data_IF_151838919825
#
_entry.id   IF_151838919825
#
_cell.length_a   1.000
_cell.length_b   1.000
_cell.length_c   1.000
_cell.angle_alpha   90.00
_cell.angle_beta   90.00
_cell.angle_gamma   90.00
#
_symmetry.space_group_name_H-M   'P 1'
#
loop_
_entity.id
_entity.type
_entity.pdbx_description
1 polymer ?
#
# COMPACT_ATOMS: atom_id res chain seq x y z
N UNK A 1 -46.57 -30.28 24.63
CA UNK A 1 -46.39 -29.15 25.46
C UNK A 1 -45.14 -28.62 25.35
N UNK A 2 -44.63 -28.16 24.07
CA UNK A 2 -43.23 -27.01 23.56
C UNK A 2 -44.01 -25.59 23.10
N UNK A 3 -45.51 -25.10 22.83
CA UNK A 3 -45.58 -24.22 22.50
C UNK A 3 -45.90 -22.44 23.17
N UNK A 4 -45.45 -22.77 24.39
CA UNK A 4 -46.18 -21.40 25.25
C UNK A 4 -44.53 -21.24 25.85
N UNK A 5 -43.53 -22.19 25.83
CA UNK A 5 -42.31 -21.06 25.96
C UNK A 5 -41.86 -20.78 25.44
N UNK A 6 -41.62 -21.35 24.42
CA UNK A 6 -41.33 -20.34 23.06
C UNK A 6 -41.60 -19.23 22.56
N UNK A 7 -43.17 -18.82 22.72
CA UNK A 7 -43.84 -17.42 22.94
C UNK A 7 -43.16 -16.92 23.69
N UNK A 8 -43.11 -17.08 25.41
CA UNK A 8 -42.69 -16.23 26.05
C UNK A 8 -41.70 -15.93 25.84
N UNK A 9 -40.47 -16.66 25.21
CA UNK A 9 -39.34 -16.08 24.51
C UNK A 9 -39.10 -15.03 23.70
N UNK A 10 -40.37 -15.42 22.58
CA UNK A 10 -40.19 -14.46 21.33
C UNK A 10 -40.99 -12.72 22.25
N UNK A 11 -41.71 -13.22 23.34
CA UNK A 11 -42.40 -11.90 23.81
C UNK A 11 -41.20 -11.31 24.64
N UNK A 12 -40.30 -12.19 25.00
CA UNK A 12 -39.50 -11.50 25.96
C UNK A 12 -38.08 -10.81 25.20
N UNK A 13 -37.81 -11.05 23.82
CA UNK A 13 -36.84 -10.26 23.42
C UNK A 13 -37.60 -9.23 21.70
N UNK A 14 -39.38 -9.26 21.95
CA UNK A 14 -39.98 -8.23 21.13
C UNK A 14 -40.08 -7.07 22.30
N UNK A 15 -39.79 -7.40 23.91
CA UNK A 15 -39.47 -6.35 25.12
C UNK A 15 -38.20 -5.40 24.43
N UNK A 16 -37.25 -5.43 23.79
CA UNK A 16 -36.08 -5.07 23.58
C UNK A 16 -36.55 -4.64 22.13
N UNK A 17 -37.25 -4.03 21.58
CA UNK A 17 -37.54 -3.15 20.39
C UNK A 17 -38.00 -1.45 21.34
N UNK A 18 -38.66 -1.79 22.48
CA UNK A 18 -38.90 -0.44 23.31
C UNK A 18 -37.75 -0.29 24.24
N UNK A 19 -36.30 -0.60 24.12
CA UNK A 19 -35.18 0.29 24.50
C UNK A 19 -35.31 1.56 23.37
N UNK A 20 -36.21 2.42 23.69
CA UNK A 20 -35.65 4.09 23.72
C UNK A 20 -34.40 4.13 23.81
N UNK A 21 -33.38 4.16 23.09
CA UNK A 21 -32.34 5.52 23.33
C UNK A 21 -32.92 6.63 23.45
N UNK A 22 -32.88 6.67 24.41
CA UNK A 22 -32.97 8.35 24.85
C UNK A 22 -31.88 8.83 24.05
N UNK A 23 -32.50 9.15 22.23
CA UNK A 23 -32.05 10.13 22.00
C UNK A 23 -31.69 11.43 22.94
N UNK A 24 -30.52 11.93 23.07
CA UNK A 24 -30.14 13.40 23.63
C UNK A 24 -31.05 13.99 22.79
N UNK A 25 -31.94 14.46 22.99
CA UNK A 25 -33.17 15.55 22.14
C UNK A 25 -31.52 16.88 21.39
N UNK A 26 -31.34 16.78 20.55
CA UNK A 26 -30.33 17.78 19.81
C UNK A 26 -31.44 19.07 20.14
N UNK A 27 -30.87 19.41 21.22
CA UNK A 27 -31.63 21.26 21.69
C UNK A 27 -30.87 21.54 20.30
N UNK A 28 -31.86 21.90 19.65
CA UNK A 28 -31.54 22.61 18.26
C UNK A 28 -31.06 23.93 18.25
N UNK A 29 -29.42 23.61 18.83
CA UNK A 29 -28.64 25.36 19.02
C UNK A 29 -28.69 25.37 17.55
N UNK A 30 -30.07 26.64 17.53
CA UNK A 30 -29.34 27.15 16.43
C UNK A 30 -28.39 28.29 16.87
N UNK A 31 -27.40 27.01 15.88
CA UNK A 31 -26.21 27.95 15.48
C UNK A 31 -26.64 29.06 14.17
N UNK A 32 -26.87 30.34 14.50
CA UNK A 32 -27.17 31.27 13.69
C UNK A 32 -25.88 30.97 12.55
N UNK A 33 -26.56 30.59 11.38
CA UNK A 33 -25.93 30.30 9.95
C UNK A 33 -25.23 31.55 9.83
N UNK A 34 -24.20 31.87 9.72
CA UNK A 34 -23.24 32.75 9.01
C UNK A 34 -23.28 32.46 7.82
N UNK A 35 -23.56 33.28 7.14
CA UNK A 35 -23.64 32.95 5.54
C UNK A 35 -22.04 32.10 4.83
N UNK A 36 -22.05 30.96 4.76
CA UNK A 36 -21.16 29.97 4.50
C UNK A 36 -21.03 30.41 3.22
N UNK A 37 -20.08 31.67 2.59
CA UNK A 37 -19.42 31.68 1.43
C UNK A 37 -19.14 30.37 1.05
N UNK A 38 -19.64 29.42 0.20
CA UNK A 38 -18.99 28.61 -0.49
C UNK A 38 -18.32 28.58 -1.61
N UNK A 39 -16.75 28.51 -1.38
CA UNK A 39 -16.23 28.70 -2.29
C UNK A 39 -16.09 27.65 -3.58
N UNK A 40 -16.26 28.01 -5.19
CA UNK A 40 -16.29 27.53 -6.02
C UNK A 40 -15.77 26.52 -6.38
N UNK A 41 -15.71 24.80 -6.42
CA UNK A 41 -15.29 23.83 -6.51
C UNK A 41 -13.82 24.43 -7.54
N UNK A 42 -13.94 25.16 -8.54
CA UNK A 42 -12.79 25.26 -9.02
C UNK A 42 -11.73 26.28 -8.53
N UNK A 43 -12.12 27.14 -7.39
CA UNK A 43 -11.17 27.57 -6.32
C UNK A 43 -10.72 26.96 -5.35
N UNK A 44 -11.79 25.80 -4.72
CA UNK A 44 -11.05 24.80 -3.82
C UNK A 44 -10.30 23.61 -4.88
N UNK A 45 -10.50 23.28 -6.16
CA UNK A 45 -9.23 22.93 -6.88
C UNK A 45 -8.01 23.69 -6.89
N UNK A 46 -7.81 24.76 -7.33
CA UNK A 46 -6.77 25.53 -6.81
C UNK A 46 -5.95 25.60 -5.70
N UNK A 47 -6.88 25.91 -4.41
CA UNK A 47 -5.93 26.13 -3.48
C UNK A 47 -5.74 24.44 -2.70
N UNK A 48 -6.06 23.27 -3.65
CA UNK A 48 -5.09 22.29 -2.73
C UNK A 48 -4.25 21.96 -3.98
N UNK A 49 -4.40 22.34 -5.46
CA UNK A 49 -3.16 22.32 -5.98
C UNK A 49 -1.28 22.50 -5.32
N UNK A 50 -1.97 23.78 -4.29
CA UNK A 50 -0.88 24.19 -3.75
C UNK A 50 -0.58 23.90 -2.19
N UNK A 51 -1.51 22.65 -2.06
CA UNK A 51 -1.66 22.31 -0.30
C UNK A 51 -0.91 21.17 -0.38
N UNK A 52 -0.63 20.75 0.72
CA UNK A 52 -0.28 19.10 0.77
C UNK A 52 -0.92 18.19 0.62
N UNK A 53 -0.87 16.81 -0.36
CA UNK A 53 -1.74 16.06 -0.30
C UNK A 53 -1.87 15.29 1.11
N UNK A 54 -1.08 15.00 1.68
CA UNK A 54 -1.72 14.93 3.26
C UNK A 54 -2.99 15.14 3.74
N UNK A 55 -2.78 16.75 3.68
CA UNK A 55 -3.79 17.94 4.19
C UNK A 55 -5.02 17.54 3.56
N UNK A 56 -4.94 17.88 1.62
CA UNK A 56 -6.08 17.53 1.11
C UNK A 56 -7.19 16.54 1.79
N UNK A 57 -6.24 15.43 1.53
CA UNK A 57 -7.00 13.88 2.16
C UNK A 57 -7.91 13.84 3.17
N UNK A 58 -7.20 14.90 4.33
CA UNK A 58 -7.49 14.83 5.80
C UNK A 58 -8.69 15.85 5.60
N UNK A 59 -8.98 17.28 4.81
CA UNK A 59 -9.66 18.07 4.68
C UNK A 59 -11.13 17.56 4.05
N UNK A 60 -11.10 16.57 3.31
CA UNK A 60 -12.16 15.77 3.07
C UNK A 60 -12.55 15.19 4.10
N UNK A 61 -12.81 14.96 5.45
CA UNK A 61 -13.86 15.14 6.19
C UNK A 61 -14.10 16.25 7.04
N UNK A 62 -13.71 17.91 6.66
CA UNK A 62 -14.51 18.56 7.38
C UNK A 62 -15.45 18.91 6.91
N UNK A 63 -16.19 18.86 5.46
CA UNK A 63 -17.14 19.06 4.88
C UNK A 63 -17.50 18.58 3.83
N UNK A 64 -18.86 18.30 3.63
CA UNK A 64 -19.44 17.44 2.04
C UNK A 64 -18.95 18.28 0.62
N UNK A 65 -18.26 19.38 0.71
CA UNK A 65 -18.13 19.72 -0.59
C UNK A 65 -16.52 19.86 -0.56
N UNK A 66 -15.78 19.58 0.14
CA UNK A 66 -14.55 19.24 0.27
C UNK A 66 -14.43 17.98 -0.12
N UNK A 67 -15.30 16.95 0.08
CA UNK A 67 -15.17 15.73 0.36
C UNK A 67 -15.30 15.44 -1.63
N UNK A 68 -16.86 15.75 -2.00
CA UNK A 68 -16.68 15.83 -3.09
C UNK A 68 -15.76 16.45 -4.34
N UNK A 69 -14.83 17.77 -3.89
CA UNK A 69 -13.81 17.57 -4.73
C UNK A 69 -12.61 16.94 -4.58
N UNK A 70 -12.52 16.17 -3.78
CA UNK A 70 -11.22 15.51 -3.32
C UNK A 70 -11.66 14.27 -3.84
N UNK A 71 -12.53 13.26 -3.51
CA UNK A 71 -13.45 12.20 -4.13
C UNK A 71 -13.41 12.63 -5.95
N UNK A 72 -13.28 13.37 -6.76
CA UNK A 72 -13.07 13.60 -7.76
C UNK A 72 -12.12 13.60 -8.43
N UNK A 73 -11.31 14.25 -7.50
CA UNK A 73 -9.38 14.59 -8.01
C UNK A 73 -8.92 13.54 -7.77
N UNK A 74 -9.19 12.45 -6.90
CA UNK A 74 -9.10 11.01 -6.65
C UNK A 74 -9.44 10.30 -7.90
N UNK A 75 -10.39 10.32 -8.41
CA UNK A 75 -11.42 9.70 -9.69
C UNK A 75 -10.48 10.30 -10.62
N UNK A 76 -9.91 10.94 -10.55
CA UNK A 76 -8.83 10.90 -11.95
C UNK A 76 -7.32 10.84 -12.16
N UNK A 77 -6.93 10.11 -10.94
CA UNK A 77 -6.07 9.79 -10.40
C UNK A 77 -5.60 8.22 -11.71
N UNK A 78 -4.77 8.25 -13.03
CA UNK A 78 -4.74 7.41 -13.67
C UNK A 78 -3.56 6.74 -13.06
N UNK A 79 -2.27 7.42 -12.62
CA UNK A 79 -0.91 7.03 -12.56
C UNK A 79 -0.58 7.00 -10.72
N UNK A 80 -0.37 5.76 -10.61
CA UNK A 80 0.34 5.67 -9.01
C UNK A 80 1.29 5.06 -9.23
N UNK A 81 2.45 5.85 -8.95
CA UNK A 81 3.47 5.48 -8.73
C UNK A 81 4.21 5.48 -6.70
N UNK A 82 4.70 4.24 -6.58
CA UNK A 82 5.17 3.82 -5.33
C UNK A 82 6.77 3.56 -5.06
N UNK A 83 7.49 4.23 -4.47
CA UNK A 83 8.59 4.33 -4.00
C UNK A 83 9.43 3.80 -2.31
N UNK A 84 10.13 3.20 -2.77
CA UNK A 84 10.83 3.05 -1.47
C UNK A 84 12.67 3.13 -1.37
N UNK A 85 12.56 4.42 -1.36
CA UNK A 85 14.06 5.00 -1.26
C UNK A 85 14.41 5.95 0.15
N UNK A 86 15.93 6.49 -0.17
CA UNK A 86 16.05 7.32 0.57
C UNK A 86 15.29 8.54 0.48
N UNK A 87 14.48 9.40 1.05
CA UNK A 87 13.48 10.42 0.61
C UNK A 87 14.56 11.69 0.94
N UNK A 88 15.38 11.74 1.91
CA UNK A 88 16.26 12.50 1.72
C UNK A 88 16.71 12.95 0.71
N UNK A 89 17.14 12.57 -0.48
CA UNK A 89 17.38 12.67 -1.82
C UNK A 89 16.29 13.34 -2.18
N UNK A 90 15.14 13.32 -2.38
CA UNK A 90 14.15 13.92 -3.07
C UNK A 90 14.11 15.64 -1.70
N UNK A 91 13.20 15.40 -0.88
CA UNK A 91 13.57 16.79 0.30
C UNK A 91 14.13 16.34 1.33
N UNK A 92 15.18 17.70 1.53
CA UNK A 92 15.88 17.73 2.87
C UNK A 92 15.19 17.69 4.07
N UNK A 93 15.85 16.52 5.09
CA UNK A 93 15.47 16.58 6.53
C UNK A 93 15.23 17.42 7.05
N UNK A 94 13.94 18.22 7.53
CA UNK A 94 13.04 19.09 8.11
C UNK A 94 12.36 19.86 7.43
N UNK A 95 12.96 19.91 6.10
CA UNK A 95 11.57 20.51 4.93
C UNK A 95 10.41 19.65 5.03
N UNK A 96 9.36 20.27 5.04
CA UNK A 96 8.19 19.99 4.87
C UNK A 96 7.46 19.99 3.50
N UNK A 97 8.13 20.60 2.77
CA UNK A 97 7.37 20.55 1.20
C UNK A 97 8.22 21.90 0.51
N UNK A 98 8.67 21.34 -0.91
CA UNK A 98 9.30 22.34 -2.01
C UNK A 98 7.94 22.80 -2.75
N UNK A 99 7.13 22.75 -3.01
CA UNK A 99 5.36 22.99 -3.65
C UNK A 99 5.55 22.00 -4.50
N UNK A 100 5.84 21.12 -5.20
CA UNK A 100 5.55 19.73 -5.98
C UNK A 100 5.91 18.31 -4.87
N UNK A 101 6.81 18.44 -3.95
CA UNK A 101 6.83 17.24 -2.98
C UNK A 101 6.41 17.87 -1.44
N UNK A 102 5.90 17.06 -0.90
CA UNK A 102 5.52 17.28 0.38
C UNK A 102 6.08 16.61 1.33
N UNK A 103 6.43 16.16 2.58
CA UNK A 103 6.92 15.30 3.66
C UNK A 103 5.41 15.17 4.33
N UNK A 104 5.33 14.05 5.42
CA UNK A 104 4.17 13.97 6.14
C UNK A 104 4.98 14.37 7.24
N UNK A 105 4.34 14.87 8.33
CA UNK A 105 4.76 15.78 9.37
C UNK A 105 5.46 15.08 10.44
N UNK A 106 4.51 13.31 10.44
CA UNK A 106 5.06 12.92 11.36
C UNK A 106 5.50 11.36 11.35
N UNK A 107 5.98 11.12 9.81
CA UNK A 107 6.15 9.61 9.12
C UNK A 107 7.19 10.21 8.07
N UNK A 108 7.88 8.75 7.98
CA UNK A 108 8.89 9.28 6.64
C UNK A 108 8.49 8.76 5.36
N UNK A 109 7.48 9.72 5.01
CA UNK A 109 6.70 9.37 3.45
C UNK A 109 7.10 11.00 3.32
N UNK A 110 7.15 10.85 1.74
CA UNK A 110 6.95 11.94 0.85
C UNK A 110 5.56 11.08 -0.50
N UNK A 111 4.98 12.95 -0.44
CA UNK A 111 3.90 13.13 -1.50
C UNK A 111 3.83 13.83 -2.14
N UNK A 112 3.84 13.31 -3.50
CA UNK A 112 3.69 14.69 -5.24
C UNK A 112 2.43 14.13 -5.50
N UNK A 113 1.62 15.02 -5.69
CA UNK A 113 0.45 14.61 -6.38
C UNK A 113 -0.06 15.91 -7.44
N UNK A 114 0.30 15.28 -8.79
CA UNK A 114 -0.43 15.98 -9.92
C UNK A 114 -2.02 15.42 -10.31
N UNK A 115 -2.29 16.42 -11.63
CA UNK A 115 -3.72 16.65 -11.88
C UNK A 115 -4.04 14.43 -11.96
N UNK A 116 -3.24 13.72 -12.29
CA UNK A 116 -3.61 12.27 -12.78
C UNK A 116 -2.68 11.23 -12.77
N UNK A 117 -1.80 12.17 -11.67
CA UNK A 117 -0.55 10.79 -11.18
C UNK A 117 -0.01 11.14 -9.56
N UNK A 118 -0.10 10.43 -9.16
CA UNK A 118 0.40 10.40 -7.44
C UNK A 118 1.65 9.42 -7.59
N UNK A 119 2.72 10.27 -6.95
CA UNK A 119 3.57 9.85 -6.49
C UNK A 119 4.01 9.61 -4.88
N UNK A 120 4.15 8.37 -3.98
CA UNK A 120 4.27 8.34 -2.58
C UNK A 120 5.35 7.33 -2.89
N UNK A 121 6.60 8.40 -1.59
CA UNK A 121 7.79 7.45 -1.47
C UNK A 121 7.85 7.44 0.28
N UNK A 122 8.11 6.16 0.62
CA UNK A 122 8.39 5.95 1.56
C UNK A 122 10.15 5.92 2.05
N UNK A 123 10.49 6.40 3.21
CA UNK A 123 12.00 5.83 3.27
C UNK A 123 12.14 4.24 3.40
N UNK A 124 13.78 4.86 2.80
CA UNK A 124 14.47 2.93 3.06
C UNK A 124 13.90 2.57 4.66
N UNK A 125 14.19 3.40 5.74
CA UNK A 125 14.15 3.02 7.02
C UNK A 125 12.98 2.95 7.81
N UNK A 126 11.71 2.76 6.56
CA UNK A 126 10.39 2.90 7.02
C UNK A 126 10.27 2.06 8.17
N UNK A 127 9.40 2.37 9.31
CA UNK A 127 8.59 1.16 10.06
C UNK A 127 7.36 1.12 10.25
N UNK A 128 6.84 -0.10 10.87
CA UNK A 128 5.51 -0.85 10.41
C UNK A 128 4.44 0.39 10.41
N UNK A 129 4.56 1.23 11.56
CA UNK A 129 3.74 2.86 11.06
C UNK A 129 3.54 3.51 9.96
N UNK A 130 4.68 3.63 8.97
CA UNK A 130 4.92 3.89 7.83
C UNK A 130 4.57 3.44 6.71
N UNK A 131 4.22 1.94 6.93
CA UNK A 131 3.74 0.88 6.33
C UNK A 131 2.42 0.52 5.63
N UNK A 132 1.55 0.92 7.31
CA UNK A 132 0.52 0.67 7.80
C UNK A 132 0.04 2.47 6.96
N UNK A 133 0.01 3.08 7.06
CA UNK A 133 0.02 4.60 6.43
C UNK A 133 0.09 5.06 4.82
N UNK A 134 1.07 4.17 4.23
CA UNK A 134 1.32 3.89 3.00
C UNK A 134 0.30 2.76 2.37
N UNK A 135 0.18 2.15 3.05
CA UNK A 135 -0.50 0.81 2.72
C UNK A 135 -1.96 1.76 2.48
N UNK A 136 -2.74 2.34 3.41
CA UNK A 136 -3.75 3.03 3.82
C UNK A 136 -3.92 3.91 2.45
N UNK A 137 -3.14 4.40 1.85
CA UNK A 137 -2.48 5.32 1.00
C UNK A 137 -2.89 4.79 -0.95
N UNK A 138 -1.99 3.85 -0.26
CA UNK A 138 -2.25 2.69 -1.84
C UNK A 138 -3.71 2.43 -2.10
N UNK A 139 -4.62 2.16 -0.59
CA UNK A 139 -5.93 1.71 -0.97
C UNK A 139 -6.80 2.52 -1.33
N UNK A 140 -6.62 3.74 -1.17
CA UNK A 140 -7.17 5.39 -1.28
C UNK A 140 -6.97 5.65 -2.84
N UNK A 141 -5.52 5.88 -2.87
CA UNK A 141 -5.71 6.12 -4.95
C UNK A 141 -5.49 5.12 -5.64
N UNK A 142 -4.91 3.61 -5.18
CA UNK A 142 -5.06 2.77 -6.22
C UNK A 142 -6.00 2.42 -6.82
N UNK A 143 -7.74 2.55 -6.06
CA UNK A 143 -9.09 2.24 -6.37
C UNK A 143 -9.29 2.34 -8.23
N UNK A 144 -8.62 3.53 -8.21
CA UNK A 144 -9.14 4.77 -9.81
C UNK A 144 -7.77 4.18 -10.39
N UNK A 145 -6.37 4.48 -9.90
CA UNK A 145 -4.97 3.62 -11.11
C UNK A 145 -5.05 3.09 -12.00
N UNK A 146 -5.11 3.33 -13.24
CA UNK A 146 -5.04 2.25 -14.27
C UNK A 146 -3.17 2.04 -14.61
N UNK A 147 -2.43 2.94 -14.41
CA UNK A 147 -1.11 2.47 -14.48
C UNK A 147 -0.44 3.03 -12.80
N UNK A 148 -0.17 1.34 -12.56
CA UNK A 148 0.71 1.35 -11.07
C UNK A 148 1.95 0.96 -11.28
N UNK A 149 2.74 1.55 -10.62
CA UNK A 149 4.16 0.91 -10.45
C UNK A 149 4.66 0.95 -9.31
N UNK A 150 5.23 -0.16 -8.49
CA UNK A 150 5.48 -0.51 -7.43
C UNK A 150 7.04 -1.07 -7.37
N UNK A 151 7.45 -0.09 -6.08
CA UNK A 151 8.83 -1.22 -5.72
C UNK A 151 8.38 -2.98 -4.98
N UNK A 152 9.40 -3.56 -4.99
CA UNK A 152 9.18 -4.82 -4.87
C UNK A 152 9.18 -5.28 -3.01
N UNK A 153 9.83 -4.35 -2.80
CA UNK A 153 9.37 -3.98 -0.53
C UNK A 153 7.50 -3.62 -0.89
N UNK A 154 7.12 -2.64 -1.54
CA UNK A 154 5.93 -2.44 -1.66
C UNK A 154 5.29 -2.98 -2.17
N UNK A 155 5.24 -3.75 -3.48
CA UNK A 155 4.31 -4.78 -3.92
C UNK A 155 4.57 -6.11 -2.80
N UNK A 156 5.25 -6.33 -2.29
CA UNK A 156 4.96 -7.65 -1.12
C UNK A 156 4.66 -6.87 -0.24
N UNK A 157 4.54 -5.76 0.63
CA UNK A 157 3.88 -5.29 1.70
C UNK A 157 2.07 -5.33 1.49
N UNK A 158 1.55 -4.73 -0.31
CA UNK A 158 0.21 -5.06 -0.91
C UNK A 158 -0.02 -6.07 -0.63
N UNK A 159 0.66 -7.41 -1.28
CA UNK A 159 0.34 -8.72 -1.29
C UNK A 159 0.28 -9.47 0.24
N UNK A 160 1.12 -9.14 0.79
CA UNK A 160 0.99 -9.43 2.66
C UNK A 160 -0.15 -9.25 3.08
N UNK A 161 -0.37 -7.46 2.82
CA UNK A 161 -1.19 -6.32 3.26
C UNK A 161 -2.49 -6.96 2.71
N UNK A 162 -3.31 -7.73 1.69
CA UNK A 162 -4.44 -8.30 1.64
C UNK A 162 -4.96 -9.08 2.30
N UNK A 163 -3.80 -10.23 3.10
CA UNK A 163 -4.38 -11.43 3.79
C UNK A 163 -4.58 -10.97 5.68
N UNK A 164 -3.64 -10.08 6.02
CA UNK A 164 -3.50 -9.21 7.29
C UNK A 164 -3.70 -8.13 7.57
N UNK A 165 -4.50 -7.33 8.75
CA UNK A 165 -4.06 -6.10 9.10
C UNK A 165 -2.74 -5.70 9.90
N UNK A 166 -1.94 -7.07 10.43
CA UNK A 166 -1.04 -7.18 11.14
C UNK A 166 0.61 -6.82 10.31
N UNK A 167 0.87 -5.76 10.21
CA UNK A 167 1.77 -5.25 9.36
C UNK A 167 3.37 -5.47 10.62
N UNK A 168 2.89 -5.61 11.71
CA UNK A 168 4.03 -6.01 12.82
C UNK A 168 4.35 -7.04 12.20
N UNK A 169 3.65 -8.34 12.24
CA UNK A 169 4.62 -9.58 11.58
C UNK A 169 4.67 -9.99 10.98
N UNK A 170 4.60 -8.70 9.19
CA UNK A 170 5.12 -9.02 8.44
C UNK A 170 6.23 -8.33 8.24
N UNK A 171 6.82 -7.23 9.10
CA UNK A 171 8.20 -6.90 9.55
C UNK A 171 9.01 -8.12 10.21
N UNK A 172 8.55 -8.76 11.19
CA UNK A 172 9.01 -9.63 11.27
C UNK A 172 9.43 -10.94 11.10
N UNK A 173 8.68 -11.62 10.04
CA UNK A 173 8.71 -12.49 8.99
C UNK A 173 10.11 -11.61 7.85
N UNK A 174 9.77 -10.85 8.04
CA UNK A 174 10.34 -9.73 6.46
C UNK A 174 12.13 -10.02 7.25
N UNK A 175 12.35 -9.68 8.75
CA UNK A 175 13.49 -9.60 9.49
C UNK A 175 14.15 -11.68 9.27
N UNK A 176 13.38 -12.47 9.39
CA UNK A 176 13.76 -13.63 9.96
C UNK A 176 14.08 -14.47 8.29
N UNK A 177 13.26 -13.55 7.30
CA UNK A 177 13.67 -14.39 5.71
C UNK A 177 14.22 -13.35 4.94
N UNK A 178 15.48 -12.69 6.16
CA UNK A 178 16.69 -11.92 5.37
C UNK A 178 16.39 -10.63 4.65
N UNK A 179 14.93 -10.63 4.76
CA UNK A 179 13.97 -9.57 3.81
C UNK A 179 15.18 -7.77 4.14
N UNK A 180 15.92 -7.35 4.96
CA UNK A 180 16.32 -5.90 4.85
C UNK A 180 17.00 -5.84 3.58
N UNK A 181 16.25 -5.31 2.61
CA UNK A 181 17.09 -4.71 1.78
C UNK A 181 18.42 -3.77 1.53
N UNK A 182 19.28 -4.17 1.00
CA UNK A 182 21.13 -3.77 1.29
C UNK A 182 20.57 -2.08 1.50
N UNK A 183 21.00 -1.85 2.60
CA UNK A 183 20.95 -0.32 2.92
C UNK A 183 21.87 0.05 2.17
N UNK A 184 22.16 1.31 1.15
CA UNK A 184 23.31 1.90 1.05
C UNK A 184 23.87 2.47 1.92
N UNK A 185 25.64 1.65 1.86
CA UNK A 185 26.19 2.64 2.54
C UNK A 185 26.34 3.94 3.10
N UNK A 186 26.09 4.03 4.15
CA UNK A 186 25.87 5.55 4.34
C UNK A 186 27.49 5.88 5.05
N UNK A 187 28.23 6.42 4.13
CA UNK A 187 29.40 6.83 5.02
C UNK A 187 29.44 7.47 6.05
N UNK A 188 29.85 7.33 7.02
CA UNK A 188 30.09 7.61 8.40
C UNK A 188 28.82 7.65 10.36
N UNK A 189 28.06 6.55 9.57
CA UNK A 189 27.15 6.14 10.88
C UNK A 189 27.79 4.30 11.28
N UNK A 190 28.62 4.74 11.94
CA UNK A 190 29.26 3.35 12.96
C UNK A 190 28.04 2.53 13.21
N UNK A 191 27.29 1.60 12.49
CA UNK A 191 25.93 0.37 12.71
C UNK A 191 26.78 -0.26 13.92
N UNK A 192 25.62 -1.10 14.93
CA UNK A 192 25.95 -1.12 16.22
C UNK A 192 26.27 -2.86 15.56
N UNK A 193 27.53 -3.18 16.20
CA UNK A 193 28.31 -4.04 15.96
C UNK A 193 27.35 -5.53 15.63
N UNK A 194 26.21 -5.57 16.07
CA UNK A 194 25.33 -7.35 15.43
C UNK A 194 24.69 -7.11 14.05
N UNK A 195 25.13 -5.59 13.91
CA UNK A 195 24.51 -5.25 12.15
C UNK A 195 25.92 -5.50 11.30
N UNK A 196 27.08 -5.72 11.91
CA UNK A 196 28.55 -5.96 11.21
C UNK A 196 28.77 -7.30 10.36
N UNK A 197 27.72 -8.49 11.10
CA UNK A 197 27.89 -9.72 11.27
C UNK A 197 26.77 -9.90 9.02
N UNK A 198 26.54 -9.22 8.80
CA UNK A 198 26.00 -9.21 7.83
C UNK A 198 26.69 -9.01 6.31
N UNK A 199 28.45 -8.66 6.35
CA UNK A 199 29.18 -8.46 5.16
C UNK A 199 29.80 -9.38 4.56
N UNK A 200 29.37 -10.63 4.50
CA UNK A 200 30.42 -10.99 3.43
C UNK A 200 28.93 -11.65 2.35
N UNK A 201 28.30 -10.53 1.42
CA UNK A 201 27.64 -10.30 0.40
C UNK A 201 27.31 -11.69 -0.40
N UNK A 202 27.64 -12.87 -0.12
CA UNK A 202 27.31 -14.24 -1.22
C UNK A 202 26.20 -14.04 -2.13
N UNK A 203 26.69 -13.54 -2.84
CA UNK A 203 25.39 -13.43 -4.28
C UNK A 203 25.04 -14.94 -4.27
N UNK A 204 26.01 -15.79 -4.00
CA UNK A 204 25.64 -17.40 -4.34
C UNK A 204 24.76 -17.92 -3.13
N UNK A 205 24.46 -17.32 -2.19
CA UNK A 205 23.74 -17.96 -0.91
C UNK A 205 22.49 -18.12 -0.99
N UNK A 206 22.16 -16.74 -1.34
CA UNK A 206 20.82 -15.67 -1.29
C UNK A 206 19.77 -16.28 -2.51
N UNK A 207 20.55 -16.44 -3.57
CA UNK A 207 20.10 -16.78 -4.80
C UNK A 207 19.37 -18.19 -5.43
N UNK A 208 19.45 -19.04 -3.88
CA UNK A 208 18.23 -20.19 -4.10
C UNK A 208 17.60 -20.77 -3.09
N UNK A 209 17.63 -20.08 -1.81
CA UNK A 209 16.78 -20.26 -0.77
C UNK A 209 15.62 -20.88 -1.15
N UNK A 210 15.33 -22.28 -1.22
CA UNK A 210 13.63 -22.99 -1.42
C UNK A 210 12.89 -22.40 -0.34
N UNK A 211 11.07 -22.30 -0.96
CA UNK A 211 10.32 -21.91 -0.30
C UNK A 211 10.21 -22.88 1.00
N UNK A 212 10.59 -24.30 1.20
CA UNK A 212 10.89 -24.73 2.40
C UNK A 212 11.68 -24.26 3.29
N UNK A 213 12.85 -23.38 3.05
CA UNK A 213 13.60 -23.28 4.13
C UNK A 213 13.11 -21.59 4.56
N UNK A 214 11.95 -21.22 3.68
CA UNK A 214 10.95 -19.79 4.71
C UNK A 214 10.63 -20.04 5.67
N UNK A 215 10.68 -18.83 7.01
CA UNK A 215 10.04 -18.94 8.02
C UNK A 215 8.41 -19.03 7.66
N UNK A 216 7.52 -19.92 8.58
CA UNK A 216 6.52 -19.83 8.48
C UNK A 216 5.44 -18.50 8.62
N UNK A 217 4.83 -18.18 7.41
CA UNK A 217 3.98 -16.82 7.53
C UNK A 217 2.64 -17.20 8.15
N UNK A 218 2.88 -17.01 9.07
CA UNK A 218 1.45 -17.03 10.45
C UNK A 218 0.97 -15.65 10.77
N UNK A 219 0.37 -14.49 10.03
CA UNK A 219 0.03 -13.65 10.76
C UNK A 219 -1.17 -13.55 11.92
N UNK A 220 -0.83 -12.94 13.13
CA UNK A 220 -1.60 -12.82 13.79
C UNK A 220 -3.39 -12.41 13.73
N UNK A 221 -3.49 -11.64 12.82
CA UNK A 221 -4.99 -11.18 12.03
C UNK A 221 -5.18 -11.66 10.75
N UNK A 222 -6.18 -11.98 10.24
CA UNK A 222 -6.42 -12.64 9.21
C UNK A 222 -7.86 -11.44 8.24
N UNK A 223 -7.27 -11.45 7.35
CA UNK A 223 -8.25 -10.43 6.35
C UNK A 223 -9.31 -10.87 5.13
N UNK A 224 -10.13 -10.75 5.05
CA UNK A 224 -10.67 -11.79 3.74
C UNK A 224 -10.50 -9.84 2.51
N UNK A 225 -9.88 -10.12 1.76
CA UNK A 225 -10.37 -8.55 0.65
C UNK A 225 -11.23 -8.45 -0.04
N UNK A 226 -12.30 -7.51 0.36
CA UNK A 226 -13.30 -7.07 0.09
C UNK A 226 -13.23 -6.58 -2.71
N UNK A 227 -12.19 -6.85 -2.92
CA UNK A 227 -11.32 -6.75 -3.75
C UNK A 227 -10.48 -6.74 -4.07
N UNK A 228 -9.93 -6.63 -5.44
CA UNK A 228 -8.68 -5.96 -6.19
C UNK A 228 -7.97 -4.98 -5.48
N UNK A 229 -6.91 -4.69 -5.22
CA UNK A 229 -6.43 -3.43 -4.58
C UNK A 229 -5.98 -2.55 -5.51
N UNK A 230 -5.88 -3.28 -7.05
CA UNK A 230 -6.28 -2.17 -8.46
C UNK A 230 -7.18 -2.67 -9.08
N UNK A 231 -8.46 -2.34 -8.72
CA UNK A 231 -9.82 -2.92 -9.66
C UNK A 231 -9.57 -2.31 -11.14
N UNK A 232 -8.85 -1.42 -11.52
CA UNK A 232 -8.94 -0.58 -12.63
C UNK A 232 -7.42 -0.42 -13.22
N UNK A 233 -6.81 -1.50 -12.63
CA UNK A 233 -5.27 -1.68 -13.30
C UNK A 233 -5.48 -2.06 -14.68
N UNK A 234 -4.70 -1.40 -15.89
CA UNK A 234 -4.43 -1.94 -16.85
C UNK A 234 -3.38 -2.52 -17.20
N UNK A 235 -2.50 -1.21 -16.74
CA UNK A 235 -0.75 -1.71 -16.79
C UNK A 235 -0.19 -1.39 -14.83
N UNK A 236 0.40 -2.42 -14.26
CA UNK A 236 1.04 -2.79 -13.42
C UNK A 236 2.51 -3.39 -13.29
N UNK A 237 3.52 -2.75 -13.27
CA UNK A 237 4.88 -2.82 -13.16
C UNK A 237 5.43 -3.17 -11.32
N UNK A 238 6.36 -4.34 -11.39
CA UNK A 238 7.09 -4.56 -9.79
C UNK A 238 8.35 -4.08 -10.32
N UNK A 239 8.54 -3.41 -9.46
CA UNK A 239 10.49 -2.84 -9.90
C UNK A 239 11.50 -3.70 -8.74
N UNK A 240 12.22 -4.58 -9.33
CA UNK A 240 13.24 -4.74 -8.31
C UNK A 240 14.75 -5.19 -8.66
N UNK A 241 15.24 -4.65 -8.18
CA UNK A 241 17.11 -5.16 -7.84
C UNK A 241 17.38 -6.67 -8.38
N UNK A 242 18.16 -7.10 -8.62
CA UNK A 242 18.53 -8.56 -8.39
C UNK A 242 18.46 -9.39 -6.79
N UNK A 243 19.34 -8.75 -6.02
CA UNK A 243 18.94 -8.69 -4.80
C UNK A 243 17.33 -8.95 -4.25
N UNK A 244 16.71 -7.95 -4.61
CA UNK A 244 14.98 -7.94 -4.20
C UNK A 244 14.66 -8.99 -4.97
N UNK A 245 14.71 -9.82 -6.02
CA UNK A 245 14.09 -10.89 -6.60
C UNK A 245 13.95 -11.98 -5.71
N UNK A 246 13.96 -12.12 -4.65
CA UNK A 246 14.06 -13.02 -3.05
C UNK A 246 12.36 -12.63 -3.17
N UNK A 247 11.95 -11.28 -3.11
CA UNK A 247 10.93 -11.01 -2.66
C UNK A 247 9.59 -11.65 -3.35
N UNK A 248 9.86 -11.25 -4.54
CA UNK A 248 8.87 -11.71 -5.83
C UNK A 248 8.30 -12.96 -5.79
N UNK A 249 9.93 -13.74 -5.37
CA UNK A 249 9.87 -15.22 -5.00
C UNK A 249 8.94 -15.55 -3.97
N UNK A 250 8.43 -14.87 -2.86
CA UNK A 250 8.16 -15.24 -1.48
C UNK A 250 6.22 -14.83 -1.57
N UNK A 251 6.19 -14.80 -3.03
CA UNK A 251 4.69 -13.64 -2.69
C UNK A 251 3.57 -15.08 -2.68
N UNK A 252 4.34 -16.25 -3.20
CA UNK A 252 3.46 -17.38 -2.54
C UNK A 252 2.95 -17.31 -1.32
N UNK A 253 4.01 -17.35 -0.54
CA UNK A 253 4.19 -17.58 1.00
C UNK A 253 2.78 -17.13 1.70
N UNK A 254 2.67 -16.27 0.84
CA UNK A 254 1.12 -15.19 1.65
C UNK A 254 0.07 -15.56 1.73
N UNK A 255 0.25 -17.14 0.44
CA UNK A 255 -1.13 -17.45 0.16
C UNK A 255 -2.40 -16.63 -0.28
N UNK A 256 -1.85 -15.23 -0.73
CA UNK A 256 -2.90 -14.71 -1.30
C UNK A 256 -2.42 -14.43 -3.44
N UNK A 257 -3.73 -14.86 -3.84
CA UNK A 257 -3.63 -14.76 -5.22
C UNK A 257 -3.97 -13.04 -5.99
N UNK A 258 -3.42 -13.35 -6.71
CA UNK A 258 -2.92 -12.38 -7.76
C UNK A 258 -4.16 -11.51 -8.27
N UNK A 259 -5.14 -12.38 -8.17
CA UNK A 259 -6.68 -11.35 -8.19
C UNK A 259 -6.80 -10.67 -7.02
N UNK A 260 -7.03 -10.37 -5.84
CA UNK A 260 -6.87 -9.99 -4.80
C UNK A 260 -5.96 -8.32 -4.86
N UNK A 261 -4.89 -8.53 -5.54
CA UNK A 261 -4.33 -7.12 -6.28
C UNK A 261 -4.95 -6.40 -7.19
N UNK A 262 -5.25 -7.19 -8.72
CA UNK A 262 -5.36 -6.87 -9.41
C UNK A 262 -6.40 -7.38 -10.67
N UNK A 263 -7.34 -6.85 -11.45
CA UNK A 263 -8.27 -7.98 -12.30
C UNK A 263 -7.47 -8.44 -13.31
N UNK A 264 -7.62 -9.76 -13.97
CA UNK A 264 -6.89 -10.22 -14.76
C UNK A 264 -7.36 -9.81 -15.96
N UNK A 265 -8.74 -9.68 -16.34
CA UNK A 265 -9.92 -9.26 -17.16
C UNK A 265 -9.37 -7.82 -17.65
N UNK A 266 -8.70 -7.12 -16.97
CA UNK A 266 -8.72 -5.40 -16.94
C UNK A 266 -7.22 -5.06 -17.27
N UNK A 267 -6.62 -6.23 -17.07
CA UNK A 267 -4.94 -6.04 -17.14
C UNK A 267 -4.61 -6.38 -18.80
N UNK A 268 -4.03 -5.25 -18.97
CA UNK A 268 -3.01 -5.42 -20.15
C UNK A 268 -1.57 -6.05 -20.10
N UNK A 269 -1.44 -5.47 -19.41
CA UNK A 269 0.48 -5.26 -18.67
C UNK A 269 0.83 -6.05 -17.64
N UNK A 270 1.39 -6.60 -17.46
CA UNK A 270 1.58 -7.02 -16.31
C UNK A 270 3.74 -6.95 -16.55
N UNK A 271 4.45 -6.03 -15.76
CA UNK A 271 5.71 -5.92 -15.36
C UNK A 271 6.72 -6.29 -14.26
N UNK A 272 7.59 -6.80 -14.82
CA UNK A 272 8.41 -7.43 -13.68
C UNK A 272 10.07 -6.00 -14.32
N UNK A 273 10.52 -5.30 -13.85
CA UNK A 273 11.44 -4.27 -13.99
C UNK A 273 12.64 -4.90 -13.24
N UNK A 274 13.74 -5.34 -13.61
CA UNK A 274 14.60 -6.15 -12.88
C UNK A 274 16.13 -5.06 -13.02
N UNK A 275 16.07 -3.33 -12.43
CA UNK A 275 16.88 -2.80 -11.97
C UNK A 275 18.42 -3.12 -11.76
N UNK A 276 19.62 -2.67 -12.52
CA UNK A 276 21.01 -3.20 -12.82
C UNK A 276 21.49 -4.15 -12.85
N UNK A 277 20.39 -5.14 -13.46
CA UNK A 277 21.10 -5.93 -14.80
C UNK A 277 21.56 -6.09 -16.14
N UNK A 278 22.76 -6.27 -15.98
CA UNK A 278 23.18 -5.94 -17.69
C UNK A 278 21.97 -6.99 -18.48
N UNK A 279 22.63 -6.44 -20.14
CA UNK A 279 21.55 -6.64 -21.01
C UNK A 279 21.66 -8.34 -21.07
N UNK A 280 22.39 -9.29 -20.53
CA UNK A 280 22.36 -10.06 -19.93
C UNK A 280 21.68 -11.18 -18.67
N UNK A 281 20.61 -11.29 -19.15
CA UNK A 281 19.40 -11.62 -17.64
C UNK A 281 20.36 -13.07 -17.32
N UNK A 282 20.48 -13.41 -16.32
CA UNK A 282 21.24 -15.17 -15.99
C UNK A 282 20.37 -15.96 -16.60
N UNK A 283 20.82 -16.78 -16.98
CA UNK A 283 19.84 -17.70 -17.23
C UNK A 283 19.52 -18.58 -15.79
N UNK A 284 20.31 -18.31 -14.65
CA UNK A 284 20.17 -18.75 -13.80
C UNK A 284 19.04 -17.97 -12.36
N UNK A 285 18.32 -16.93 -13.24
CA UNK A 285 16.97 -16.08 -12.64
C UNK A 285 16.08 -17.28 -12.32
N UNK A 286 15.90 -17.78 -11.52
CA UNK A 286 15.10 -18.62 -10.30
C UNK A 286 13.30 -18.20 -10.35
N UNK A 287 12.75 -17.09 -11.22
CA UNK A 287 11.27 -16.80 -11.39
C UNK A 287 10.45 -17.36 -11.26
N UNK A 288 10.17 -18.65 -11.26
CA UNK A 288 9.36 -19.90 -11.52
C UNK A 288 8.49 -19.79 -10.03
N UNK A 289 8.81 -19.40 -9.09
CA UNK A 289 7.98 -19.10 -7.93
C UNK A 289 6.86 -18.46 -8.23
N UNK A 290 7.64 -17.19 -8.54
CA UNK A 290 7.09 -15.84 -8.54
C UNK A 290 6.02 -16.03 -10.40
N UNK A 291 6.19 -16.52 -11.26
CA UNK A 291 5.82 -17.08 -12.89
C UNK A 291 4.36 -17.51 -11.93
N UNK A 292 4.55 -19.06 -10.79
CA UNK A 292 3.26 -19.47 -10.30
C UNK A 292 2.58 -19.06 -9.56
N UNK A 293 3.24 -17.47 -8.86
CA UNK A 293 2.09 -16.79 -7.99
C UNK A 293 0.98 -16.05 -8.64
N UNK A 294 1.69 -15.64 -9.95
CA UNK A 294 1.31 -14.93 -10.97
C UNK A 294 -0.02 -15.39 -11.87
N UNK A 295 0.10 -16.64 -11.93
CA UNK A 295 -0.52 -17.62 -12.70
C UNK A 295 -0.18 -17.15 -14.13
N UNK A 296 1.44 -17.20 -14.52
CA UNK A 296 2.17 -16.69 -16.02
C UNK A 296 1.42 -17.51 -16.80
N UNK A 297 1.04 -18.25 -16.99
CA UNK A 297 0.01 -19.42 -18.04
C UNK A 297 -1.14 -18.83 -18.85
N UNK A 298 -1.71 -18.28 -17.91
CA UNK A 298 -2.87 -17.49 -18.14
C UNK A 298 -2.85 -15.74 -18.68
N UNK A 299 -1.51 -15.73 -18.11
CA UNK A 299 -1.64 -14.34 -18.55
C UNK A 299 -0.95 -14.04 -19.80
N UNK A 300 -0.25 -15.27 -20.09
CA UNK A 300 0.11 -15.48 -22.24
C UNK A 300 0.94 -13.85 -22.25
N UNK A 301 0.86 -13.27 -23.22
CA UNK A 301 1.52 -12.34 -23.62
C UNK A 301 1.55 -10.78 -23.27
N UNK A 302 0.24 -10.80 -21.73
CA UNK A 302 0.68 -10.01 -20.82
C UNK A 302 1.69 -9.71 -20.25
N UNK A 303 2.25 -11.10 -19.93
CA UNK A 303 3.69 -10.95 -18.97
C UNK A 303 4.65 -10.44 -19.62
N UNK A 304 5.50 -9.58 -19.00
CA UNK A 304 6.74 -8.89 -19.73
C UNK A 304 7.86 -8.67 -18.33
N UNK A 305 8.86 -9.57 -18.64
CA UNK A 305 9.95 -9.18 -17.70
C UNK A 305 11.16 -7.98 -18.68
N UNK A 306 11.42 -7.35 -17.89
CA UNK A 306 12.57 -5.95 -18.70
C UNK A 306 13.54 -6.32 -17.75
N UNK A 307 15.12 -5.89 -18.53
CA UNK A 307 16.11 -5.76 -17.52
C UNK A 307 16.29 -4.08 -18.14
N UNK A 308 16.79 -3.59 -16.93
CA UNK A 308 17.16 -2.04 -16.69
C UNK A 308 18.09 -1.58 -16.47
#
# INVERSE_FOLDING_TARGET
MLSNKLRKLFAKLNVEKDMKIQSISKKKLQKKRLPTYELPDNVLNLIFDYSSPFDVVKWRRVNRQFKKVVDNRVRRTLYLDVLRMDITQILPRGVLGDGDFFRHPTCNLIAHHEHRSVLLAAHSQWTAKEAAKLRSAIQFFGKTAHTVTLDSSIAELCVAGQCTTDLSSWFVFQAAAGGTDPCPTMDGIEMPGWLHSEAKFNQTMYLCQPVADLPQWNPTTQRIPLGPLFPKAKEITFRCTVPQLRRMRRLTVYRTPPTTIFSPEQLQVFRLSIIGARNRAPASLKLRPFREWLESDQLGNKLCVQFC
#
